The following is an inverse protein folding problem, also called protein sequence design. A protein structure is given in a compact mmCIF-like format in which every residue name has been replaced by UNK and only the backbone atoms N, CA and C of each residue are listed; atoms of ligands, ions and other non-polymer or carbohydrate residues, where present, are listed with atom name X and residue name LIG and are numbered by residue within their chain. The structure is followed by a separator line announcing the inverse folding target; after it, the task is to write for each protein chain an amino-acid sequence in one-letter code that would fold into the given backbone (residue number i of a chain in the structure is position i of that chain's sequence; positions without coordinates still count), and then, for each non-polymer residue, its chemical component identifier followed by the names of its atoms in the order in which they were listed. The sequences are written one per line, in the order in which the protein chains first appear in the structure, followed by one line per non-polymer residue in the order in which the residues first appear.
data_IF_427264533845
#
_entry.id   IF_427264533845
#
_cell.length_a   1.000
_cell.length_b   1.000
_cell.length_c   1.000
_cell.angle_alpha   90.00
_cell.angle_beta   90.00
_cell.angle_gamma   90.00
#
_symmetry.space_group_name_H-M   'P 1'
#
loop_
_entity.id
_entity.type
_entity.pdbx_description
1 polymer ?
#
# COMPACT_ATOMS: atom_id res chain seq x y z
N UNK A 1 -64.16 4.73 -85.97
CA UNK A 1 -64.56 6.20 -86.13
C UNK A 1 -64.01 6.03 -84.26
N UNK A 2 -62.49 6.53 -84.21
CA UNK A 2 -62.15 6.65 -82.74
C UNK A 2 -63.15 6.99 -81.76
N UNK A 3 -62.41 6.41 -80.50
CA UNK A 3 -63.11 7.22 -79.33
C UNK A 3 -62.03 6.32 -78.69
N UNK A 4 -60.84 6.61 -78.19
CA UNK A 4 -59.74 5.83 -76.85
C UNK A 4 -60.02 7.06 -75.60
N UNK A 5 -60.45 6.42 -74.78
CA UNK A 5 -60.36 7.21 -73.44
C UNK A 5 -59.27 6.47 -72.83
N UNK A 6 -58.50 7.92 -71.71
CA UNK A 6 -57.27 7.56 -71.36
C UNK A 6 -57.72 7.00 -69.71
N UNK A 7 -57.08 6.07 -69.27
CA UNK A 7 -57.16 5.48 -67.96
C UNK A 7 -56.73 6.31 -66.93
N UNK A 8 -56.97 6.63 -66.13
CA UNK A 8 -56.83 7.10 -64.90
C UNK A 8 -55.84 5.91 -63.69
N UNK A 9 -54.82 5.75 -63.15
CA UNK A 9 -54.21 4.78 -62.19
C UNK A 9 -54.73 5.48 -60.89
N UNK A 10 -55.33 4.06 -60.07
CA UNK A 10 -55.78 4.56 -58.96
C UNK A 10 -54.35 3.59 -57.65
N UNK A 11 -54.04 4.31 -57.11
CA UNK A 11 -52.95 4.31 -56.12
C UNK A 11 -53.07 3.10 -54.94
N UNK A 12 -53.36 2.04 -54.74
CA UNK A 12 -53.45 1.11 -53.78
C UNK A 12 -52.27 1.72 -52.90
N UNK A 13 -53.10 1.98 -51.45
CA UNK A 13 -52.20 2.18 -50.19
C UNK A 13 -52.08 1.11 -49.65
N UNK A 14 -50.93 0.19 -49.31
CA UNK A 14 -50.85 -0.75 -48.74
C UNK A 14 -50.83 -0.68 -47.05
N UNK A 15 -51.29 -0.52 -46.49
CA UNK A 15 -51.21 -1.05 -45.08
C UNK A 15 -50.46 -2.07 -44.38
N UNK A 16 -49.40 -2.31 -44.35
CA UNK A 16 -48.25 -2.60 -43.42
C UNK A 16 -48.35 -2.29 -41.81
N UNK A 17 -49.10 -3.66 -41.27
CA UNK A 17 -49.40 -3.49 -39.69
C UNK A 17 -48.32 -4.39 -39.73
N UNK A 18 -47.07 -3.82 -38.75
CA UNK A 18 -46.58 -4.66 -38.03
C UNK A 18 -46.44 -5.11 -36.77
N UNK A 19 -46.69 -6.00 -36.61
CA UNK A 19 -46.61 -6.65 -35.31
C UNK A 19 -45.59 -6.61 -34.15
N UNK A 20 -45.30 -5.75 -33.64
CA UNK A 20 -43.83 -5.62 -32.31
C UNK A 20 -44.24 -6.64 -31.45
N UNK A 21 -43.73 -7.67 -31.20
CA UNK A 21 -43.40 -8.54 -30.35
C UNK A 21 -42.76 -7.92 -29.60
N UNK A 22 -43.07 -7.23 -28.72
CA UNK A 22 -42.23 -7.18 -27.31
C UNK A 22 -41.76 -8.38 -26.53
N UNK A 23 -40.11 -8.61 -26.73
CA UNK A 23 -39.39 -9.32 -25.89
C UNK A 23 -39.56 -8.70 -24.52
N UNK A 24 -39.88 -8.54 -23.27
CA UNK A 24 -39.34 -8.35 -22.06
C UNK A 24 -37.96 -8.90 -21.47
N UNK A 25 -36.83 -8.26 -21.71
CA UNK A 25 -35.75 -9.02 -21.56
C UNK A 25 -35.95 -8.74 -20.07
N UNK A 26 -36.12 -9.31 -18.98
CA UNK A 26 -36.00 -9.39 -17.68
C UNK A 26 -34.43 -8.88 -17.69
N UNK A 27 -34.04 -7.49 -17.02
CA UNK A 27 -33.26 -7.56 -16.07
C UNK A 27 -32.42 -8.53 -15.28
N UNK A 28 -31.21 -9.06 -15.92
CA UNK A 28 -30.46 -9.87 -14.62
C UNK A 28 -30.47 -9.18 -13.19
N UNK A 29 -30.87 -10.45 -12.65
CA UNK A 29 -30.29 -9.39 -10.99
C UNK A 29 -29.38 -8.72 -10.51
N UNK A 30 -29.69 -7.60 -9.99
CA UNK A 30 -28.34 -6.69 -9.61
C UNK A 30 -27.50 -7.20 -9.04
N UNK A 31 -26.46 -7.65 -9.79
CA UNK A 31 -25.39 -8.40 -9.24
C UNK A 31 -24.44 -7.84 -8.28
N UNK A 32 -25.13 -7.64 -6.86
CA UNK A 32 -24.74 -5.71 -6.28
C UNK A 32 -23.21 -6.59 -6.25
N UNK A 33 -22.62 -5.24 -6.96
CA UNK A 33 -20.81 -4.81 -7.02
C UNK A 33 -20.49 -5.41 -6.29
N UNK A 34 -19.56 -5.78 -5.37
CA UNK A 34 -18.53 -5.86 -4.31
C UNK A 34 -18.28 -4.62 -4.27
N UNK A 35 -18.56 -3.92 -3.08
CA UNK A 35 -17.90 -2.48 -3.25
C UNK A 35 -16.74 -2.32 -3.29
N UNK A 36 -16.35 -1.84 -4.34
CA UNK A 36 -15.04 -1.57 -4.75
C UNK A 36 -14.18 -1.37 -3.69
N UNK A 37 -13.22 -1.72 -3.43
CA UNK A 37 -12.14 -1.98 -2.64
C UNK A 37 -11.88 -0.72 -2.58
N UNK A 38 -12.15 0.12 -0.83
CA UNK A 38 -11.79 1.28 -1.35
C UNK A 38 -10.60 1.64 -1.00
N UNK A 39 -9.58 2.76 -1.94
CA UNK A 39 -8.50 3.05 -1.47
C UNK A 39 -7.98 3.05 -0.62
N UNK A 40 -8.61 3.14 0.67
CA UNK A 40 -8.04 2.56 2.34
C UNK A 40 -7.48 1.69 2.40
N UNK A 41 -7.93 0.56 1.44
CA UNK A 41 -7.17 -0.92 1.28
C UNK A 41 -5.86 -0.63 0.57
N UNK A 42 -4.81 0.09 1.08
CA UNK A 42 -3.91 0.23 0.38
C UNK A 42 -3.01 -0.32 1.30
N UNK A 43 -2.30 -1.17 1.45
CA UNK A 43 -1.31 -2.19 2.22
C UNK A 43 -0.53 -1.04 2.94
N UNK A 44 -0.41 -0.16 3.71
CA UNK A 44 0.64 0.51 4.26
C UNK A 44 -0.10 0.68 5.85
N UNK A 45 0.72 0.87 6.67
CA UNK A 45 0.32 0.98 8.03
C UNK A 45 -0.20 2.40 8.31
N UNK A 46 -0.39 3.14 7.45
CA UNK A 46 -0.94 4.70 7.29
C UNK A 46 -2.24 4.73 6.48
N UNK A 47 -2.66 5.58 6.85
CA UNK A 47 -4.35 5.57 5.84
C UNK A 47 -3.35 6.40 4.69
N UNK A 48 -4.28 6.56 3.06
CA UNK A 48 -4.20 7.37 2.60
C UNK A 48 -4.95 9.03 2.95
N UNK A 49 -5.32 8.82 3.60
CA UNK A 49 -5.66 10.42 4.17
C UNK A 49 -4.78 10.83 5.09
N UNK A 50 -4.14 10.40 5.68
CA UNK A 50 -2.46 10.60 6.45
C UNK A 50 -1.45 11.08 5.30
N UNK A 51 -1.05 10.24 4.60
CA UNK A 51 -0.55 10.22 3.45
C UNK A 51 -0.36 11.39 2.25
N UNK A 52 -1.47 11.83 2.20
CA UNK A 52 -2.07 12.41 0.94
C UNK A 52 -2.63 13.96 1.93
N UNK A 53 -2.37 14.47 2.94
CA UNK A 53 -2.86 15.67 3.82
C UNK A 53 -2.02 16.73 3.09
N UNK A 54 -2.06 17.72 3.31
CA UNK A 54 -0.64 18.81 3.50
C UNK A 54 -0.12 18.41 4.65
N UNK A 55 0.67 18.26 4.81
CA UNK A 55 2.39 18.18 5.70
C UNK A 55 1.99 19.76 6.19
N UNK A 56 2.18 19.70 8.32
CA UNK A 56 2.43 20.91 9.07
C UNK A 56 4.00 20.97 8.34
N UNK A 57 4.32 22.25 8.25
CA UNK A 57 6.08 22.83 8.73
C UNK A 57 6.63 22.40 9.64
N UNK A 58 7.23 21.20 9.57
CA UNK A 58 8.60 20.50 10.34
C UNK A 58 8.18 19.61 10.48
N UNK A 59 6.71 19.12 10.11
CA UNK A 59 6.00 17.58 10.08
C UNK A 59 7.12 16.71 9.86
N UNK A 60 7.34 14.87 10.61
CA UNK A 60 7.78 13.98 9.62
C UNK A 60 7.39 13.07 10.16
N UNK A 61 7.03 12.21 9.32
CA UNK A 61 6.61 10.59 9.33
C UNK A 61 7.53 9.91 9.07
N UNK A 62 7.11 8.65 9.14
CA UNK A 62 8.02 7.58 9.43
C UNK A 62 6.98 6.28 9.12
N UNK A 63 7.07 5.52 7.78
CA UNK A 63 5.94 4.49 8.09
C UNK A 63 6.10 3.63 6.95
N UNK A 64 5.39 2.11 6.69
CA UNK A 64 5.82 1.00 6.16
C UNK A 64 4.46 1.56 4.97
N UNK A 65 4.59 0.94 3.59
CA UNK A 65 3.97 1.48 2.35
C UNK A 65 3.40 -0.06 1.57
N UNK A 66 3.69 -0.81 1.96
CA UNK A 66 3.58 -1.99 1.31
C UNK A 66 3.20 -2.83 2.83
N UNK A 67 3.40 -3.23 3.77
CA UNK A 67 2.50 -3.77 4.92
C UNK A 67 1.88 -3.14 5.94
N UNK A 68 0.92 -3.47 6.67
CA UNK A 68 -0.09 -2.99 7.66
C UNK A 68 -0.08 -4.12 9.02
N UNK A 69 -0.84 -3.28 10.18
CA UNK A 69 -0.93 -4.03 11.27
C UNK A 69 -2.32 -5.09 10.94
N UNK A 70 -2.24 -6.05 11.30
CA UNK A 70 -2.85 -7.59 10.75
C UNK A 70 -2.73 -8.19 9.84
N UNK A 71 -1.75 -7.87 9.02
CA UNK A 71 -1.54 -8.37 7.38
C UNK A 71 -0.57 -10.03 7.84
N UNK A 72 -1.32 -11.31 7.16
CA UNK A 72 -0.36 -11.69 6.93
C UNK A 72 0.27 -12.35 5.93
N UNK A 73 1.82 -12.49 6.29
CA UNK A 73 2.51 -13.03 5.10
C UNK A 73 3.57 -14.38 5.43
N UNK A 74 4.21 -14.33 3.68
CA UNK A 74 4.90 -15.43 3.80
C UNK A 74 6.14 -14.96 3.84
N UNK A 75 7.31 -15.98 4.43
CA UNK A 75 8.91 -15.64 4.35
C UNK A 75 9.21 -16.37 2.80
N UNK A 76 10.58 -15.44 2.83
CA UNK A 76 10.93 -14.40 2.58
C UNK A 76 9.74 -13.19 1.95
N UNK A 77 9.40 -12.10 2.62
CA UNK A 77 8.78 -10.89 1.89
C UNK A 77 9.35 -9.64 2.12
N UNK A 78 8.83 -8.69 1.30
CA UNK A 78 9.60 -7.47 0.99
C UNK A 78 8.83 -6.65 2.03
N UNK A 79 9.29 -5.66 2.98
CA UNK A 79 8.94 -4.09 3.24
C UNK A 79 9.62 -3.55 2.72
N UNK A 80 8.75 -2.00 2.25
CA UNK A 80 9.04 -0.88 1.73
C UNK A 80 9.04 0.09 2.99
N UNK A 81 9.93 1.03 3.26
CA UNK A 81 9.69 2.08 4.44
C UNK A 81 9.78 3.63 3.41
N UNK A 82 9.02 4.34 4.52
CA UNK A 82 8.87 5.70 3.74
C UNK A 82 9.25 6.42 4.94
N UNK A 83 9.92 7.99 4.62
CA UNK A 83 10.39 8.87 5.73
C UNK A 83 9.90 10.44 4.88
N UNK A 84 9.10 10.92 5.26
CA UNK A 84 8.21 12.29 5.13
C UNK A 84 9.07 13.63 5.98
N UNK A 85 9.39 14.82 5.33
CA UNK A 85 9.67 15.93 6.18
C UNK A 85 11.39 15.46 6.41
N UNK A 86 12.20 14.78 6.19
CA UNK A 86 13.11 14.16 6.07
C UNK A 86 13.66 13.33 5.05
N UNK A 87 15.21 13.60 4.79
CA UNK A 87 16.06 13.18 3.98
C UNK A 87 16.60 11.81 4.42
N UNK A 88 16.59 10.62 3.31
CA UNK A 88 17.55 9.28 3.61
C UNK A 88 19.00 9.58 3.31
N UNK A 89 19.71 9.53 4.11
CA UNK A 89 21.16 9.09 3.64
C UNK A 89 22.20 8.23 4.57
N UNK A 90 23.00 8.02 3.55
CA UNK A 90 24.03 6.67 3.92
C UNK A 90 24.95 7.27 4.93
N UNK A 91 25.03 6.22 6.37
CA UNK A 91 25.90 6.61 6.96
C UNK A 91 27.29 7.56 6.70
N UNK A 92 27.97 6.70 5.51
CA UNK A 92 29.16 6.89 5.30
C UNK A 92 29.27 8.65 4.57
N UNK A 93 27.83 8.98 4.19
CA UNK A 93 28.83 10.49 3.69
C UNK A 93 28.33 11.57 4.92
N UNK A 94 28.58 10.70 6.55
CA UNK A 94 28.40 11.89 7.86
C UNK A 94 27.24 12.60 7.83
N UNK A 95 27.45 13.90 8.53
CA UNK A 95 26.50 14.71 8.98
C UNK A 95 25.89 15.48 7.96
N UNK A 96 24.69 15.28 7.89
CA UNK A 96 23.93 15.73 6.42
C UNK A 96 22.44 16.48 7.43
N UNK A 97 22.65 17.81 7.16
CA UNK A 97 21.26 18.32 7.95
C UNK A 97 19.90 17.86 7.49
N UNK A 98 19.15 17.53 8.11
CA UNK A 98 17.54 17.21 8.47
C UNK A 98 17.66 15.90 7.38
N UNK A 99 18.87 14.80 7.99
CA UNK A 99 18.81 13.67 7.38
C UNK A 99 19.00 12.31 8.20
N UNK A 100 19.24 11.09 7.52
CA UNK A 100 19.24 9.77 8.66
C UNK A 100 18.94 8.76 7.56
N UNK A 101 19.13 7.52 8.51
CA UNK A 101 18.92 6.53 8.43
C UNK A 101 17.85 5.33 8.64
N UNK A 102 17.34 4.39 8.18
CA UNK A 102 16.28 3.56 8.85
C UNK A 102 16.57 2.41 9.42
N UNK A 103 16.20 2.19 10.50
CA UNK A 103 16.15 0.99 11.54
C UNK A 103 14.74 0.22 11.58
N UNK A 104 14.87 -1.32 11.35
CA UNK A 104 13.68 -1.95 11.80
C UNK A 104 13.94 -2.62 13.52
N UNK A 105 12.69 -2.31 14.33
CA UNK A 105 13.10 -3.10 15.54
C UNK A 105 11.97 -4.23 15.06
N UNK A 106 12.11 -5.39 15.51
CA UNK A 106 11.49 -6.38 15.34
C UNK A 106 11.62 -7.05 16.83
N UNK A 107 10.53 -7.39 17.25
CA UNK A 107 9.95 -7.83 18.55
C UNK A 107 10.11 -7.03 19.77
N UNK A 108 10.79 -6.06 19.60
CA UNK A 108 11.13 -5.50 20.83
C UNK A 108 11.21 -3.77 21.06
N UNK A 109 10.89 -3.22 22.35
CA UNK A 109 10.52 -1.92 22.31
C UNK A 109 11.42 -0.98 22.24
N UNK A 110 11.03 0.32 21.58
CA UNK A 110 11.61 1.29 21.32
C UNK A 110 13.07 1.55 22.65
N UNK A 111 14.11 1.89 22.02
CA UNK A 111 15.33 2.32 23.00
C UNK A 111 14.93 3.07 24.12
N UNK A 112 15.29 2.87 25.24
CA UNK A 112 14.76 4.18 26.79
C UNK A 112 15.83 5.08 26.28
N UNK A 113 16.90 4.97 25.99
CA UNK A 113 18.08 6.21 25.99
C UNK A 113 18.09 6.40 24.65
N UNK A 114 17.37 8.16 24.44
CA UNK A 114 17.09 8.81 23.57
C UNK A 114 18.58 9.11 22.93
N UNK A 115 19.52 9.40 23.85
CA UNK A 115 20.81 10.17 23.17
C UNK A 115 21.93 9.30 23.03
N UNK A 116 21.76 7.93 23.18
CA UNK A 116 22.63 6.74 23.02
C UNK A 116 22.62 6.47 21.36
N UNK A 117 23.47 5.74 21.10
CA UNK A 117 23.64 5.14 19.75
C UNK A 117 22.92 3.69 19.50
N UNK A 118 21.19 3.71 18.76
CA UNK A 118 20.95 2.54 18.75
C UNK A 118 21.71 0.75 18.85
N UNK A 119 21.24 0.06 19.74
CA UNK A 119 22.55 -1.35 20.20
C UNK A 119 22.36 -1.86 18.39
N UNK A 120 23.31 -2.24 18.27
CA UNK A 120 23.38 -3.13 17.40
C UNK A 120 23.32 -4.76 18.11
N UNK A 121 22.28 -5.78 17.39
CA UNK A 121 22.36 -7.11 18.20
C UNK A 121 23.96 -7.84 17.24
N UNK A 122 24.42 -8.95 18.66
CA UNK A 122 25.46 -9.00 18.70
C UNK A 122 25.73 -9.70 17.00
N UNK A 123 27.11 -10.34 16.85
CA UNK A 123 27.27 -11.12 15.78
C UNK A 123 26.67 -12.34 15.54
N UNK A 124 26.57 -13.24 17.10
CA UNK A 124 26.40 -14.48 17.44
C UNK A 124 24.52 -14.69 17.38
N UNK A 125 24.17 -13.16 17.33
CA UNK A 125 22.26 -13.14 17.40
C UNK A 125 21.98 -13.25 16.23
N UNK A 126 22.87 -12.99 15.22
CA UNK A 126 22.51 -13.16 13.27
C UNK A 126 21.29 -13.65 13.35
N UNK A 127 21.16 -14.80 13.47
CA UNK A 127 19.67 -15.61 13.68
C UNK A 127 18.31 -14.74 14.30
N UNK A 128 18.63 -13.86 14.95
CA UNK A 128 17.86 -13.05 15.99
C UNK A 128 17.91 -11.69 15.84
N UNK A 129 18.64 -10.89 14.71
CA UNK A 129 18.78 -9.86 14.84
C UNK A 129 17.34 -8.87 14.86
N UNK A 130 17.30 -8.66 16.49
CA UNK A 130 15.97 -7.36 16.74
C UNK A 130 15.88 -6.01 15.76
N UNK A 131 17.31 -5.72 15.59
CA UNK A 131 17.25 -3.70 14.98
C UNK A 131 18.05 -4.60 13.47
N UNK A 132 17.68 -3.99 13.05
CA UNK A 132 17.72 -4.31 11.44
C UNK A 132 18.08 -3.16 10.93
N UNK A 133 19.54 -2.88 10.92
CA UNK A 133 20.55 -1.55 10.56
C UNK A 133 20.26 -1.63 8.83
N UNK A 134 19.72 -0.21 8.28
CA UNK A 134 19.78 0.20 6.76
C UNK A 134 20.57 1.87 6.80
N UNK A 135 22.12 1.26 7.22
CA UNK A 135 22.68 2.27 6.87
C UNK A 135 23.47 2.73 5.63
N UNK A 136 23.07 2.37 4.40
CA UNK A 136 23.30 2.67 3.18
C UNK A 136 22.31 3.27 2.42
N UNK A 137 20.96 3.85 2.90
CA UNK A 137 20.25 4.70 2.93
C UNK A 137 19.48 3.87 2.30
N UNK A 138 19.32 2.77 2.35
CA UNK A 138 18.34 2.15 2.07
C UNK A 138 16.44 2.40 2.39
N UNK A 139 15.67 2.04 1.58
CA UNK A 139 14.46 2.21 1.69
C UNK A 139 13.38 0.99 1.81
N UNK A 140 14.05 0.16 1.70
CA UNK A 140 13.29 -0.97 1.49
C UNK A 140 13.65 -2.91 1.87
N UNK A 141 13.46 -3.67 2.25
CA UNK A 141 14.29 -4.24 2.86
C UNK A 141 13.46 -5.96 2.14
N UNK A 142 14.42 -6.90 2.09
CA UNK A 142 13.72 -8.64 2.67
C UNK A 142 13.74 -9.08 3.54
N UNK A 143 13.27 -9.49 4.29
CA UNK A 143 13.11 -9.80 5.63
C UNK A 143 12.22 -11.68 5.96
N UNK A 144 13.11 -12.34 6.13
CA UNK A 144 12.76 -13.75 6.60
C UNK A 144 12.49 -14.01 7.87
N UNK A 145 11.53 -13.92 8.77
CA UNK A 145 11.30 -14.39 10.01
C UNK A 145 10.68 -15.78 9.91
N UNK A 146 10.63 -16.58 10.79
CA UNK A 146 10.37 -17.80 11.38
C UNK A 146 8.54 -17.40 11.20
N UNK A 147 7.33 -18.19 11.03
CA UNK A 147 6.42 -18.47 11.43
C UNK A 147 6.06 -18.01 12.89
N UNK A 148 5.40 -17.26 12.75
CA UNK A 148 4.52 -16.71 13.91
C UNK A 148 4.33 -15.11 14.25
N UNK A 149 3.46 -14.71 14.95
CA UNK A 149 3.61 -12.96 15.51
C UNK A 149 4.71 -12.39 15.36
N UNK A 150 4.69 -11.48 14.81
CA UNK A 150 5.89 -10.54 15.01
C UNK A 150 5.38 -8.98 15.35
N UNK A 151 6.05 -8.05 15.90
CA UNK A 151 5.45 -6.61 16.20
C UNK A 151 7.12 -5.81 15.38
N UNK A 152 6.72 -5.28 14.19
CA UNK A 152 7.71 -4.43 13.43
C UNK A 152 7.37 -2.71 14.01
N UNK A 153 8.46 -1.73 14.36
CA UNK A 153 8.68 -0.45 13.74
C UNK A 153 9.36 -0.10 13.40
N UNK A 154 9.62 0.75 12.25
CA UNK A 154 10.89 1.56 11.78
C UNK A 154 10.94 2.57 13.19
N UNK A 155 12.52 3.07 13.13
CA UNK A 155 13.01 4.08 13.90
C UNK A 155 13.91 4.74 13.13
N UNK A 156 13.89 6.05 12.43
CA UNK A 156 14.96 6.98 12.10
C UNK A 156 15.93 7.61 13.13
N UNK A 157 17.65 7.54 12.42
CA UNK A 157 18.52 7.80 13.33
C UNK A 157 19.42 9.16 12.54
N UNK A 158 20.36 9.47 13.19
CA UNK A 158 21.25 10.05 12.23
C UNK A 158 22.30 9.50 12.15
N UNK A 159 23.38 9.65 11.41
CA UNK A 159 24.59 8.94 10.92
C UNK A 159 25.81 8.39 12.10
N UNK A 160 25.69 8.85 13.72
CA UNK A 160 26.09 8.39 14.46
C UNK A 160 25.20 7.35 15.46
N UNK A 161 24.01 6.80 14.49
CA UNK A 161 22.80 5.71 15.47
C UNK A 161 22.15 6.88 16.32
N UNK A 162 22.24 7.92 16.70
CA UNK A 162 21.55 8.47 17.56
C UNK A 162 19.83 8.97 16.81
N UNK A 163 18.85 7.97 17.98
CA UNK A 163 17.83 7.93 17.39
C UNK A 163 17.27 9.66 17.16
N UNK A 164 16.23 10.05 15.98
CA UNK A 164 15.51 11.00 16.24
C UNK A 164 14.17 11.25 16.82
N UNK A 165 14.21 9.82 17.23
CA UNK A 165 12.71 9.42 17.69
C UNK A 165 11.08 9.84 16.68
N UNK A 166 11.79 9.76 15.68
CA UNK A 166 10.68 9.65 14.66
C UNK A 166 10.49 8.26 14.18
N UNK A 167 9.50 7.68 14.21
CA UNK A 167 8.95 6.13 14.37
C UNK A 167 7.56 6.16 13.58
N UNK A 168 7.94 5.01 13.17
CA UNK A 168 6.38 4.45 12.72
C UNK A 168 5.23 3.94 13.66
N UNK A 169 3.89 3.79 13.41
CA UNK A 169 2.91 3.05 14.14
C UNK A 169 3.82 1.47 14.30
N UNK A 170 3.77 0.75 15.38
CA UNK A 170 4.13 -0.40 15.66
C UNK A 170 2.92 -1.18 14.83
N UNK A 171 3.28 -2.25 13.88
CA UNK A 171 2.70 -3.02 13.32
C UNK A 171 2.92 -4.55 13.93
N UNK A 172 1.39 -5.26 14.13
CA UNK A 172 2.04 -7.01 14.17
C UNK A 172 1.17 -7.43 13.26
N UNK A 173 2.27 -8.66 12.06
CA UNK A 173 1.96 -9.16 11.49
C UNK A 173 2.06 -10.20 12.05
N UNK A 174 1.25 -11.57 10.92
CA UNK A 174 1.57 -13.16 11.18
C UNK A 174 2.59 -13.55 10.17
N UNK A 175 3.25 -14.66 10.21
CA UNK A 175 4.16 -15.01 9.18
C UNK A 175 3.36 -16.38 9.38
N UNK A 176 3.00 -16.98 8.08
CA UNK A 176 2.47 -18.00 7.84
C UNK A 176 4.03 -19.20 7.55
N UNK A 177 3.02 -20.67 8.15
CA UNK A 177 3.68 -21.13 7.84
C UNK A 177 4.50 -21.72 6.25
N UNK A 178 5.46 -22.37 5.86
CA UNK A 178 5.60 -22.27 4.72
C UNK A 178 4.62 -23.67 4.02
N UNK A 179 4.44 -23.54 2.83
CA UNK A 179 3.20 -24.11 2.07
C UNK A 179 3.95 -25.63 2.17
N UNK A 180 3.59 -26.48 2.34
CA UNK A 180 3.94 -27.93 2.23
C UNK A 180 3.84 -28.04 0.44
#
# INVERSE_FOLDING_TARGET
MNIHHPLKPLAIAGVLLSISVSFAFAAPPDVALKPLETTDSVISDVSASDRTRPFLPGEKLLYFTNIKNGDQVRSPFRVAFVASGMGVAPVAAGEIKNTGHHHILIDMPLPVDIKAPIPFDKPDEYLHQHYKHYGNGETEAVLDLPPGKHKLRLLFANHQHVPYYVTSREIEITVLPKAN
#
